data_IF_689909861390
#
_entry.id   IF_689909861390
#
_cell.length_a   1.000
_cell.length_b   1.000
_cell.length_c   1.000
_cell.angle_alpha   90.00
_cell.angle_beta   90.00
_cell.angle_gamma   90.00
#
_symmetry.space_group_name_H-M   'P 1'
#
loop_
_entity.id
_entity.type
_entity.pdbx_description
1 polymer ?
#
# COMPACT_ATOMS: atom_id res chain seq x y z
N UNK A 1 -18.00 4.95 1.54
CA UNK A 1 -19.16 4.13 1.88
C UNK A 1 -19.27 4.36 3.57
N UNK A 2 -20.08 4.98 3.94
CA UNK A 2 -20.35 4.67 5.39
C UNK A 2 -20.72 3.47 6.07
N UNK A 3 -20.23 2.98 6.32
CA UNK A 3 -20.83 1.69 7.23
C UNK A 3 -20.78 1.02 8.44
N UNK A 4 -22.19 0.61 8.65
CA UNK A 4 -23.08 0.73 9.95
C UNK A 4 -22.79 -1.13 10.01
N UNK A 5 -22.53 -1.61 11.23
CA UNK A 5 -22.95 -3.31 11.53
C UNK A 5 -21.96 -3.96 10.39
N UNK A 6 -22.27 -4.81 10.22
CA UNK A 6 -21.76 -5.66 8.93
C UNK A 6 -22.03 -5.82 7.83
N UNK A 7 -21.18 -5.95 7.17
CA UNK A 7 -21.30 -5.47 5.32
C UNK A 7 -20.11 -6.13 4.77
N UNK A 8 -20.67 -7.01 3.50
CA UNK A 8 -19.98 -7.80 2.94
C UNK A 8 -20.14 -6.72 1.32
N UNK A 9 -19.20 -6.32 0.32
CA UNK A 9 -19.14 -5.46 -0.82
C UNK A 9 -18.23 -6.01 -1.98
N UNK A 10 -19.03 -5.83 -3.18
CA UNK A 10 -18.24 -6.27 -4.23
C UNK A 10 -18.32 -4.97 -5.10
N UNK A 11 -17.12 -4.65 -5.34
CA UNK A 11 -17.12 -3.43 -6.48
C UNK A 11 -16.46 -3.79 -7.52
N UNK A 12 -16.82 -3.82 -8.60
CA UNK A 12 -16.17 -3.42 -10.11
C UNK A 12 -15.67 -1.89 -10.60
N UNK A 13 -14.63 -1.97 -11.08
CA UNK A 13 -14.08 -0.49 -11.79
C UNK A 13 -13.02 -0.95 -13.01
N UNK A 14 -14.06 -0.63 -14.17
CA UNK A 14 -13.53 -0.85 -15.59
C UNK A 14 -13.19 0.36 -15.91
N UNK A 15 -12.18 0.50 -16.57
CA UNK A 15 -11.64 1.85 -17.71
C UNK A 15 -11.25 1.23 -18.85
N UNK A 16 -12.39 1.53 -19.92
CA UNK A 16 -11.99 1.07 -21.30
C UNK A 16 -10.84 1.23 -21.85
N UNK A 17 -10.35 0.73 -23.13
CA UNK A 17 -9.29 1.04 -24.17
C UNK A 17 -9.39 2.55 -24.11
N UNK A 18 -8.07 2.74 -24.01
CA UNK A 18 -7.55 4.71 -24.33
C UNK A 18 -8.12 5.63 -23.37
N UNK A 19 -9.41 4.68 -22.26
CA UNK A 19 -9.82 5.72 -21.61
C UNK A 19 -8.50 6.52 -20.37
N UNK A 20 -9.46 7.79 -19.86
CA UNK A 20 -8.52 7.94 -18.52
C UNK A 20 -9.37 8.71 -17.55
N UNK A 21 -9.20 8.17 -16.41
CA UNK A 21 -10.17 8.43 -15.36
C UNK A 21 -9.18 8.65 -13.89
N UNK A 22 -9.96 9.07 -12.66
CA UNK A 22 -9.85 8.78 -11.33
C UNK A 22 -11.00 8.14 -10.67
N UNK A 23 -10.55 7.47 -9.73
CA UNK A 23 -11.81 7.05 -8.72
C UNK A 23 -10.90 7.28 -7.80
N UNK A 24 -12.01 7.69 -6.60
CA UNK A 24 -11.30 8.09 -5.29
C UNK A 24 -12.64 6.74 -4.61
N UNK A 25 -12.26 5.68 -3.89
CA UNK A 25 -12.83 4.94 -3.21
C UNK A 25 -13.03 5.67 -1.35
N UNK A 26 -13.78 6.69 -0.90
CA UNK A 26 -13.41 6.35 0.51
C UNK A 26 -14.68 5.78 1.36
N UNK A 27 -13.60 5.49 2.72
CA UNK A 27 -14.30 4.68 3.39
C UNK A 27 -14.07 5.06 5.04
N UNK A 28 -15.23 5.53 5.11
CA UNK A 28 -15.93 6.12 6.96
C UNK A 28 -16.59 4.91 7.49
N UNK A 29 -16.76 4.70 8.65
CA UNK A 29 -17.35 3.85 9.62
C UNK A 29 -17.42 4.50 10.98
N UNK A 30 -18.82 4.04 11.27
CA UNK A 30 -18.74 4.84 13.53
C UNK A 30 -18.35 3.07 13.67
N UNK A 31 -18.46 3.69 15.43
CA UNK A 31 -17.90 2.12 16.38
C UNK A 31 -18.23 0.60 15.79
N UNK A 32 -17.92 -0.25 15.92
CA UNK A 32 -18.12 -1.65 16.06
C UNK A 32 -19.20 -2.01 14.17
N UNK A 33 -18.28 -1.44 13.20
CA UNK A 33 -18.79 -1.40 11.67
C UNK A 33 -17.80 -3.07 11.72
N UNK A 34 -18.07 -3.63 10.30
CA UNK A 34 -17.08 -4.33 9.92
C UNK A 34 -17.58 -4.58 8.74
N UNK A 35 -16.40 -4.76 7.71
CA UNK A 35 -16.38 -4.71 6.16
C UNK A 35 -15.74 -5.49 5.68
N UNK A 36 -16.34 -6.58 5.25
CA UNK A 36 -15.15 -7.45 4.04
C UNK A 36 -15.66 -7.00 2.69
N UNK A 37 -14.66 -6.58 2.10
CA UNK A 37 -14.82 -6.15 0.48
C UNK A 37 -14.11 -6.71 -0.09
N UNK A 38 -14.64 -6.71 -1.81
CA UNK A 38 -13.64 -7.21 -2.68
C UNK A 38 -13.46 -6.51 -4.13
N UNK A 39 -12.65 -6.03 -4.00
CA UNK A 39 -12.60 -4.58 -4.97
C UNK A 39 -11.73 -5.10 -6.68
N UNK A 40 -12.66 -4.94 -7.42
CA UNK A 40 -12.27 -5.72 -8.83
C UNK A 40 -11.86 -4.45 -9.46
N UNK A 41 -10.25 -4.02 -10.73
CA UNK A 41 -9.88 -2.98 -11.11
C UNK A 41 -9.37 -3.70 -12.01
N UNK A 42 -10.18 -3.15 -13.53
CA UNK A 42 -9.67 -3.82 -14.84
C UNK A 42 -9.13 -2.48 -15.72
N UNK A 43 -8.46 -2.48 -16.24
CA UNK A 43 -7.69 -1.36 -17.53
C UNK A 43 -7.28 -1.98 -19.17
N UNK A 44 -7.91 -1.54 -19.66
CA UNK A 44 -8.31 -1.85 -21.03
C UNK A 44 -7.07 -1.52 -21.58
N UNK A 45 -6.53 -1.77 -23.22
CA UNK A 45 -5.45 -1.56 -23.73
C UNK A 45 -5.64 0.21 -23.27
N UNK A 46 -4.19 0.33 -23.41
CA UNK A 46 -3.78 1.96 -23.36
C UNK A 46 -4.66 2.83 -22.45
N UNK A 47 -5.32 2.07 -21.63
CA UNK A 47 -6.07 3.00 -20.29
C UNK A 47 -5.23 3.89 -19.55
N UNK A 48 -5.23 4.85 -19.16
CA UNK A 48 -4.36 5.55 -17.84
C UNK A 48 -5.88 5.43 -16.40
N UNK A 49 -5.71 4.82 -15.32
CA UNK A 49 -6.49 4.74 -14.64
C UNK A 49 -5.74 5.34 -12.95
N UNK A 50 -6.42 6.34 -12.45
CA UNK A 50 -5.85 6.26 -10.56
C UNK A 50 -7.35 5.67 -9.92
N UNK A 51 -6.36 5.20 -9.06
CA UNK A 51 -7.41 4.41 -7.73
C UNK A 51 -7.45 4.53 -6.58
N UNK A 52 -7.76 5.63 -5.80
CA UNK A 52 -7.18 6.26 -4.56
C UNK A 52 -8.52 5.70 -3.63
N UNK A 53 -8.08 4.59 -2.61
CA UNK A 53 -8.62 3.86 -1.67
C UNK A 53 -8.07 4.93 -0.26
N UNK A 54 -9.87 5.35 -0.11
CA UNK A 54 -8.90 6.33 1.43
C UNK A 54 -9.74 5.50 3.07
N UNK A 55 -9.01 4.90 4.17
CA UNK A 55 -9.84 4.50 5.01
C UNK A 55 -9.49 5.42 6.20
N UNK A 56 -10.56 5.72 6.28
CA UNK A 56 -11.20 6.92 7.71
C UNK A 56 -11.89 6.27 8.27
N UNK A 57 -11.38 5.24 9.18
CA UNK A 57 -11.87 4.48 10.17
C UNK A 57 -11.91 4.93 11.48
N UNK A 58 -13.59 5.07 12.05
CA UNK A 58 -12.77 4.63 13.30
C UNK A 58 -11.86 3.76 14.24
N UNK A 59 -11.98 3.63 15.21
CA UNK A 59 -10.94 2.68 15.96
C UNK A 59 -11.18 1.98 16.33
N UNK A 60 -12.21 1.20 16.55
CA UNK A 60 -13.34 -0.53 16.25
C UNK A 60 -13.27 -0.66 15.41
N UNK A 61 -13.36 -0.22 14.19
CA UNK A 61 -13.73 -0.77 13.15
C UNK A 61 -13.52 -1.89 12.50
N UNK A 62 -13.62 -3.12 11.82
CA UNK A 62 -12.66 -4.23 10.89
C UNK A 62 -12.75 -3.95 9.46
N UNK A 63 -12.29 -3.81 9.14
CA UNK A 63 -11.77 -4.23 7.62
C UNK A 63 -10.65 -4.96 6.91
N UNK A 64 -11.34 -5.97 6.38
CA UNK A 64 -10.52 -6.81 5.36
C UNK A 64 -11.12 -6.63 4.06
N UNK A 65 -10.20 -5.99 3.09
CA UNK A 65 -10.43 -6.01 1.38
C UNK A 65 -9.20 -6.97 0.56
N UNK A 66 -9.63 -7.67 -0.34
CA UNK A 66 -8.99 -8.29 -1.36
C UNK A 66 -9.45 -7.40 -2.47
N UNK A 67 -7.93 -6.62 -3.28
CA UNK A 67 -8.00 -6.12 -4.38
C UNK A 67 -7.15 -6.46 -5.85
N UNK A 68 -8.16 -6.71 -6.63
CA UNK A 68 -7.76 -7.76 -7.95
C UNK A 68 -7.44 -6.38 -8.85
N UNK A 69 -6.31 -6.25 -9.48
CA UNK A 69 -5.75 -5.12 -10.42
C UNK A 69 -5.27 -6.04 -11.47
N UNK A 70 -6.12 -5.88 -12.81
CA UNK A 70 -5.57 -6.43 -13.86
C UNK A 70 -5.61 -5.62 -14.76
N UNK A 71 -4.54 -5.29 -15.55
CA UNK A 71 -3.88 -4.22 -16.29
C UNK A 71 -3.38 -4.75 -18.04
N UNK A 72 -4.38 -4.17 -18.79
CA UNK A 72 -4.53 -4.51 -20.41
C UNK A 72 -3.01 -4.00 -21.02
N UNK A 73 -2.77 -3.98 -22.36
CA UNK A 73 -1.94 -3.81 -23.17
C UNK A 73 -1.43 -2.41 -23.17
N UNK A 74 -0.24 -1.93 -22.73
CA UNK A 74 0.46 -0.02 -22.63
C UNK A 74 -0.31 0.23 -21.78
N UNK A 75 -1.48 -0.04 -20.70
CA UNK A 75 -2.40 0.50 -19.81
C UNK A 75 -1.15 1.18 -18.78
N UNK A 76 -1.82 2.05 -18.03
CA UNK A 76 -1.14 2.59 -16.87
C UNK A 76 -2.46 2.66 -15.51
N UNK A 77 -1.96 2.02 -14.52
CA UNK A 77 -2.67 1.98 -13.53
C UNK A 77 -1.69 2.40 -12.06
N UNK A 78 -2.09 3.72 -11.61
CA UNK A 78 -1.88 4.08 -10.42
C UNK A 78 -2.80 3.78 -9.45
N UNK A 79 -2.26 3.04 -8.45
CA UNK A 79 -3.09 2.60 -7.01
C UNK A 79 -2.87 3.23 -6.00
N UNK A 80 -3.60 4.08 -5.03
CA UNK A 80 -2.99 4.64 -3.64
C UNK A 80 -3.92 4.41 -2.90
N UNK A 81 -3.48 3.78 -1.56
CA UNK A 81 -3.97 3.28 -0.08
C UNK A 81 -3.36 4.44 0.53
N UNK A 82 -4.72 4.96 1.66
CA UNK A 82 -4.28 5.59 2.79
C UNK A 82 -5.09 4.86 3.48
N UNK A 83 -4.82 4.52 4.94
CA UNK A 83 -5.15 4.01 6.34
C UNK A 83 -4.45 4.65 7.33
N UNK A 84 -6.02 5.25 8.05
CA UNK A 84 -5.74 5.48 9.21
C UNK A 84 -7.41 5.05 9.85
N UNK A 85 -6.56 5.13 10.95
CA UNK A 85 -8.09 4.40 11.63
C UNK A 85 -8.08 2.81 11.66
N UNK A 86 -8.84 2.42 12.39
CA UNK A 86 -9.52 0.83 12.18
C UNK A 86 -8.53 -0.09 13.06
N UNK A 87 -9.93 -0.73 14.01
CA UNK A 87 -8.97 -1.83 14.87
C UNK A 87 -8.30 -2.86 14.38
N UNK A 88 -8.74 -3.23 13.18
CA UNK A 88 -8.17 -4.02 12.24
C UNK A 88 -8.38 -3.76 10.76
N UNK A 89 -7.57 -3.48 10.09
CA UNK A 89 -7.39 -2.95 8.73
C UNK A 89 -6.26 -3.85 7.89
N UNK A 90 -6.85 -4.82 7.21
CA UNK A 90 -6.11 -5.66 6.17
C UNK A 90 -6.55 -5.81 4.40
N UNK A 91 -5.32 -4.87 3.74
CA UNK A 91 -5.84 -4.59 2.23
C UNK A 91 -4.53 -5.69 1.68
N UNK A 92 -5.32 -6.62 1.19
CA UNK A 92 -4.72 -7.46 0.00
C UNK A 92 -4.40 -7.15 -1.84
N UNK A 93 -3.92 -7.01 -1.97
CA UNK A 93 -3.84 -6.36 -3.46
C UNK A 93 -2.51 -7.28 -4.25
N UNK A 94 -3.64 -7.82 -5.13
CA UNK A 94 -3.05 -9.13 -6.28
C UNK A 94 -3.00 -8.39 -7.67
N UNK A 95 -2.23 -8.11 -8.17
CA UNK A 95 -2.20 -7.50 -9.99
C UNK A 95 -1.68 -8.60 -10.54
N UNK A 96 -2.21 -8.51 -11.79
CA UNK A 96 -2.03 -9.72 -13.35
C UNK A 96 -1.79 -8.76 -14.53
N UNK A 97 -1.34 -8.52 -15.13
CA UNK A 97 -0.91 -8.28 -16.34
C UNK A 97 -0.69 -9.23 -17.16
N UNK A 98 -2.50 -8.23 -18.14
CA UNK A 98 -3.40 -9.23 -18.74
C UNK A 98 -2.30 -8.58 -20.45
N UNK A 99 -1.54 -7.93 -20.90
CA UNK A 99 -0.74 -7.40 -22.07
C UNK A 99 0.62 -6.80 -21.48
N UNK A 100 1.32 -6.91 -23.12
CA UNK A 100 2.76 -6.53 -22.52
C UNK A 100 2.76 -4.69 -22.46
N UNK A 101 3.88 -4.12 -21.82
CA UNK A 101 3.68 -3.04 -21.81
C UNK A 101 3.12 -2.18 -20.92
N UNK A 102 2.78 -3.17 -19.84
CA UNK A 102 1.85 -2.06 -18.90
C UNK A 102 2.85 -1.35 -17.72
N UNK A 103 2.25 -0.74 -17.10
CA UNK A 103 3.01 0.19 -16.33
C UNK A 103 1.76 0.43 -14.98
N UNK A 104 2.37 -0.01 -13.59
CA UNK A 104 2.01 -0.13 -12.66
C UNK A 104 2.85 0.73 -10.84
N UNK A 105 1.71 1.33 -10.47
CA UNK A 105 2.44 2.17 -9.50
C UNK A 105 1.49 1.91 -8.52
N UNK A 106 1.91 1.21 -7.26
CA UNK A 106 1.60 1.41 -5.86
C UNK A 106 1.94 2.31 -4.96
N UNK A 107 1.06 2.65 -4.61
CA UNK A 107 1.54 3.87 -3.13
C UNK A 107 0.98 3.71 -2.28
N UNK A 108 1.02 3.40 -1.09
CA UNK A 108 0.71 3.42 0.36
C UNK A 108 1.11 3.94 1.60
N UNK A 109 0.39 4.76 2.28
CA UNK A 109 0.44 5.78 3.26
C UNK A 109 -0.38 5.16 4.38
N UNK A 110 0.74 4.90 5.86
CA UNK A 110 -0.67 4.41 6.60
C UNK A 110 -0.01 4.71 8.22
N UNK A 111 -1.05 5.17 8.65
CA UNK A 111 -0.74 6.09 10.39
C UNK A 111 -1.34 4.76 11.05
N UNK A 112 -0.47 4.11 12.50
CA UNK A 112 -1.14 3.44 13.53
C UNK A 112 -0.94 3.72 14.87
N UNK A 113 -1.76 4.10 15.42
CA UNK A 113 -1.90 4.36 16.54
C UNK A 113 -2.51 3.13 17.51
N UNK A 114 -1.93 3.24 18.99
CA UNK A 114 -1.84 2.31 20.27
C UNK A 114 -2.91 1.17 19.51
N UNK A 115 -2.79 0.12 19.75
CA UNK A 115 -3.72 -1.42 19.51
C UNK A 115 -4.65 -1.52 17.94
N UNK A 116 -4.29 -0.73 17.83
CA UNK A 116 -4.76 -0.70 15.82
C UNK A 116 -3.42 -1.88 15.44
N UNK A 117 -3.90 -2.64 14.29
CA UNK A 117 -3.32 -3.54 13.73
C UNK A 117 -3.82 -3.26 12.14
N UNK A 118 -2.93 -2.73 11.17
CA UNK A 118 -2.89 -2.43 9.84
C UNK A 118 -1.91 -3.38 9.44
N UNK A 119 -2.59 -4.33 8.38
CA UNK A 119 -2.04 -5.21 7.30
C UNK A 119 -2.09 -5.05 5.54
N UNK A 120 -1.03 -4.24 5.20
CA UNK A 120 -0.98 -4.08 3.85
C UNK A 120 -0.61 -5.45 2.99
N UNK A 121 -0.79 -6.16 1.96
CA UNK A 121 -0.32 -7.28 1.16
C UNK A 121 -0.35 -6.85 0.01
N UNK A 122 0.84 -7.00 -0.44
CA UNK A 122 0.54 -6.94 -2.54
C UNK A 122 1.59 -7.43 -2.75
N UNK A 123 0.38 -8.62 -4.12
CA UNK A 123 1.79 -9.62 -4.60
C UNK A 123 1.43 -8.65 -6.15
N UNK A 124 2.83 -8.77 -6.76
CA UNK A 124 2.69 -8.34 -8.31
C UNK A 124 3.32 -9.46 -9.12
N UNK A 125 2.87 -9.94 -9.83
CA UNK A 125 2.64 -10.98 -10.82
C UNK A 125 3.09 -10.58 -12.20
N UNK A 126 4.51 -10.34 -12.83
CA UNK A 126 4.77 -9.70 -13.88
C UNK A 126 4.50 -11.18 -14.68
N UNK A 127 3.47 -11.83 -15.51
CA UNK A 127 3.38 -12.59 -16.62
C UNK A 127 3.54 -12.28 -17.76
N UNK A 128 4.05 -10.84 -18.19
CA UNK A 128 4.08 -10.06 -19.40
C UNK A 128 5.41 -9.52 -19.88
N UNK A 129 5.90 -9.33 -21.33
CA UNK A 129 7.00 -8.71 -21.10
C UNK A 129 6.63 -7.45 -21.34
N UNK A 130 7.84 -6.46 -20.75
CA UNK A 130 7.92 -5.12 -20.65
C UNK A 130 6.76 -4.15 -20.27
N UNK A 131 6.46 -5.45 -18.54
CA UNK A 131 5.84 -4.67 -18.04
C UNK A 131 6.52 -3.65 -16.69
N UNK A 132 6.53 -2.46 -16.32
CA UNK A 132 6.92 -1.49 -15.41
C UNK A 132 6.31 -2.31 -13.90
N UNK A 133 6.79 -1.93 -13.01
CA UNK A 133 5.84 -1.72 -11.36
C UNK A 133 7.18 -1.26 -10.40
N UNK A 134 6.40 0.04 -9.85
CA UNK A 134 7.29 0.42 -8.37
C UNK A 134 5.52 0.52 -7.39
N UNK A 135 5.73 -0.48 -6.28
CA UNK A 135 5.56 0.01 -5.12
C UNK A 135 6.29 0.55 -4.20
N UNK A 136 5.59 1.52 -2.97
CA UNK A 136 6.15 1.68 -2.30
C UNK A 136 5.24 2.42 -1.49
N UNK A 137 5.19 1.77 -0.52
CA UNK A 137 4.32 1.93 0.75
C UNK A 137 5.32 2.54 2.24
N UNK A 138 4.82 3.49 3.08
CA UNK A 138 5.14 4.05 4.07
C UNK A 138 4.37 4.12 5.10
N UNK A 139 5.18 3.81 6.37
CA UNK A 139 4.13 3.96 7.70
C UNK A 139 4.68 4.60 9.02
N UNK A 140 3.13 5.38 9.39
CA UNK A 140 4.20 6.07 10.79
C UNK A 140 3.37 5.18 12.24
N UNK A 141 3.94 5.03 12.97
CA UNK A 141 3.64 4.19 14.08
C UNK A 141 3.89 4.71 15.40
N UNK A 142 2.72 4.59 15.88
CA UNK A 142 2.80 5.57 18.04
C UNK A 142 1.96 4.62 18.66
N UNK A 143 1.98 4.58 19.90
CA UNK A 143 1.41 4.08 21.20
C UNK A 143 2.01 2.34 21.02
N UNK A 144 1.17 2.30 22.36
CA UNK A 144 1.22 0.62 22.83
C UNK A 144 0.67 0.20 22.06
N UNK A 145 1.23 -1.26 21.20
CA UNK A 145 0.61 -2.49 20.90
C UNK A 145 -0.24 -1.97 19.55
N UNK A 146 0.88 -1.01 18.88
CA UNK A 146 0.47 -0.41 17.46
C UNK A 146 1.22 -1.38 16.82
N UNK A 147 0.78 -2.09 15.47
CA UNK A 147 0.99 -3.52 15.10
C UNK A 147 1.17 -3.07 13.01
N UNK A 148 1.88 -2.83 12.30
CA UNK A 148 1.87 -2.71 10.87
C UNK A 148 2.81 -3.95 10.68
N UNK A 149 2.13 -4.65 9.74
CA UNK A 149 2.84 -5.63 8.29
C UNK A 149 2.34 -4.92 6.75
N UNK A 150 3.43 -5.31 6.47
CA UNK A 150 3.46 -4.63 5.29
C UNK A 150 4.26 -6.11 4.28
N UNK A 151 3.93 -7.03 3.49
CA UNK A 151 3.89 -7.84 2.82
C UNK A 151 4.45 -7.74 1.06
N UNK A 152 5.49 -7.72 0.79
CA UNK A 152 5.10 -6.83 -1.02
C UNK A 152 6.07 -8.48 -1.77
N UNK A 153 5.29 -9.09 -2.43
CA UNK A 153 5.33 -10.54 -2.90
C UNK A 153 5.79 -10.17 -4.34
N UNK A 154 6.64 -9.82 -4.96
CA UNK A 154 7.40 -9.72 -6.73
C UNK A 154 7.62 -11.18 -7.27
N UNK A 155 6.55 -11.51 -8.77
CA UNK A 155 7.55 -12.29 -9.06
C UNK A 155 6.98 -12.38 -10.57
N UNK A 156 8.59 -12.31 -11.05
CA UNK A 156 8.60 -12.39 -13.15
C UNK A 156 8.79 -13.82 -13.05
N UNK A 157 8.08 -14.10 -13.89
CA UNK A 157 7.58 -14.72 -14.80
C UNK A 157 9.02 -15.16 -16.17
N UNK A 158 8.67 -16.61 -16.10
CA UNK A 158 9.42 -17.00 -17.36
C UNK A 158 9.53 -15.96 -18.73
N UNK A 159 8.07 -15.91 -18.85
CA UNK A 159 8.21 -15.27 -19.97
C UNK A 159 7.84 -13.08 -20.17
N UNK A 160 8.23 -12.95 -18.72
CA UNK A 160 8.22 -11.59 -18.68
C UNK A 160 9.51 -11.06 -18.58
N UNK A 161 9.75 -11.24 -20.21
CA UNK A 161 11.15 -10.42 -20.62
C UNK A 161 11.09 -8.74 -20.63
N UNK A 162 12.10 -7.98 -19.87
CA UNK A 162 12.45 -6.76 -20.13
C UNK A 162 11.51 -6.09 -18.94
N UNK A 163 11.11 -7.19 -18.18
CA UNK A 163 10.42 -6.26 -16.95
C UNK A 163 11.58 -5.31 -16.01
N UNK A 164 10.70 -4.27 -15.38
CA UNK A 164 11.47 -3.47 -14.50
C UNK A 164 10.84 -3.05 -13.64
N UNK A 165 11.04 -3.85 -12.38
CA UNK A 165 10.33 -3.34 -10.71
C UNK A 165 10.74 -3.18 -9.76
N UNK A 166 10.53 -2.56 -9.02
CA UNK A 166 11.46 -1.90 -7.28
C UNK A 166 10.34 -1.80 -6.28
N UNK A 167 10.33 -2.53 -5.07
CA UNK A 167 9.27 -2.17 -4.35
C UNK A 167 10.08 -1.84 -2.92
N UNK A 168 9.55 -1.04 -1.85
CA UNK A 168 9.57 -0.14 -1.21
C UNK A 168 9.11 -0.08 -0.02
N UNK A 169 9.38 -0.55 1.32
CA UNK A 169 8.63 -0.22 2.46
C UNK A 169 9.49 0.54 3.34
N UNK A 170 8.99 1.76 3.86
CA UNK A 170 9.93 2.42 5.08
C UNK A 170 8.76 2.49 6.20
N UNK A 171 9.25 2.42 7.41
CA UNK A 171 8.52 2.80 8.49
C UNK A 171 9.20 3.78 9.78
N UNK A 172 8.64 4.50 9.87
CA UNK A 172 8.91 4.92 10.89
C UNK A 172 8.11 4.96 12.70
N UNK A 173 8.80 4.20 13.40
CA UNK A 173 8.52 4.04 15.07
C UNK A 173 8.58 5.37 15.57
N UNK A 174 7.81 5.89 16.05
CA UNK A 174 7.58 7.30 16.95
C UNK A 174 7.71 7.42 18.40
N UNK A 175 6.93 5.71 18.43
CA UNK A 175 7.28 5.76 20.34
C UNK A 175 7.25 4.16 20.63
N UNK A 176 7.69 3.95 21.82
CA UNK A 176 8.05 2.53 22.60
C UNK A 176 6.75 1.80 22.62
N UNK A 177 6.84 0.46 22.42
CA UNK A 177 5.34 -0.44 22.41
C UNK A 177 5.21 -0.53 20.79
N UNK A 178 5.24 0.19 20.13
CA UNK A 178 4.87 -0.04 18.55
C UNK A 178 5.70 -0.92 17.76
N UNK A 179 5.48 -1.70 16.50
CA UNK A 179 6.41 -3.10 16.04
C UNK A 179 5.81 -2.61 14.62
N UNK A 180 6.54 -3.02 13.91
CA UNK A 180 6.52 -2.77 12.48
C UNK A 180 7.44 -4.10 11.71
N UNK A 181 6.45 -5.33 10.92
CA UNK A 181 6.95 -5.90 10.16
C UNK A 181 7.00 -5.46 8.84
N UNK A 182 7.85 -6.32 7.99
CA UNK A 182 7.89 -5.89 6.70
C UNK A 182 8.77 -7.14 5.86
N UNK A 183 8.11 -7.45 4.92
CA UNK A 183 8.60 -8.64 4.39
C UNK A 183 8.97 -8.71 2.95
N UNK A 184 9.54 -8.41 2.19
CA UNK A 184 9.97 -7.85 0.65
C UNK A 184 10.14 -9.10 -0.06
N UNK A 185 9.77 -9.78 -0.54
CA UNK A 185 10.06 -11.38 -1.66
C UNK A 185 10.12 -10.73 -2.90
N UNK A 186 11.07 -11.22 -3.76
CA UNK A 186 11.62 -10.85 -4.96
C UNK A 186 11.86 -12.57 -5.65
N UNK A 187 10.88 -13.25 -6.45
CA UNK A 187 11.34 -14.37 -7.19
C UNK A 187 11.46 -13.90 -8.19
N UNK A 188 12.76 -14.33 -9.71
CA UNK A 188 12.97 -14.56 -10.31
C UNK A 188 13.04 -15.33 -11.41
N UNK A 189 11.60 -15.84 -12.12
CA UNK A 189 12.40 -16.90 -13.16
C UNK A 189 12.87 -16.97 -14.54
N UNK A 190 13.05 -15.14 -14.93
CA UNK A 190 13.77 -15.04 -16.15
C UNK A 190 14.51 -13.79 -15.77
N UNK A 191 15.93 -13.88 -16.11
CA UNK A 191 16.94 -13.39 -16.38
C UNK A 191 17.22 -12.23 -17.01
N UNK A 192 16.19 -12.51 -18.30
CA UNK A 192 16.24 -11.03 -19.54
C UNK A 192 15.30 -10.00 -19.09
N UNK A 193 16.05 -9.36 -18.04
CA UNK A 193 14.60 -8.06 -17.61
C UNK A 193 15.77 -6.93 -17.36
N UNK A 194 15.18 -6.06 -17.53
CA UNK A 194 15.97 -4.17 -16.84
C UNK A 194 16.25 -3.86 -15.82
N UNK A 195 15.62 -4.60 -14.94
CA UNK A 195 15.95 -4.58 -13.43
C UNK A 195 14.58 -4.98 -12.48
N UNK A 196 15.17 -5.56 -11.48
CA UNK A 196 14.53 -6.00 -10.59
C UNK A 196 15.22 -5.53 -8.80
N UNK A 197 14.38 -5.17 -8.07
CA UNK A 197 14.69 -4.88 -6.60
C UNK A 197 13.54 -4.77 -5.28
N UNK A 198 14.11 -4.93 -4.39
CA UNK A 198 13.57 -4.34 -3.11
C UNK A 198 14.41 -3.97 -2.18
N UNK A 199 13.34 -3.04 -1.16
CA UNK A 199 14.11 -2.37 0.12
C UNK A 199 13.38 -2.35 0.96
N UNK A 200 13.90 -2.67 2.39
CA UNK A 200 12.74 -2.36 3.54
C UNK A 200 13.66 -1.83 4.68
N UNK A 201 13.18 -0.64 5.41
CA UNK A 201 13.72 0.21 6.44
C UNK A 201 12.67 0.62 7.41
N UNK A 202 13.01 0.64 8.58
CA UNK A 202 12.22 0.50 9.64
C UNK A 202 13.22 1.77 10.70
N UNK A 203 13.00 2.65 10.84
CA UNK A 203 13.90 3.27 11.50
C UNK A 203 12.41 3.75 12.86
N UNK A 204 13.61 4.28 13.73
CA UNK A 204 13.22 4.70 15.33
C UNK A 204 13.35 5.89 15.53
N UNK A 205 12.46 6.71 15.71
CA UNK A 205 12.40 8.18 16.37
C UNK A 205 13.74 8.26 17.52
N UNK A 206 14.67 9.49 17.26
CA UNK A 206 15.74 9.58 17.62
C UNK A 206 15.98 10.73 18.79
N UNK A 207 15.28 10.07 19.92
CA UNK A 207 15.62 10.73 21.04
C UNK A 207 16.76 11.26 21.64
N UNK A 208 17.98 10.76 21.32
CA UNK A 208 19.54 11.54 21.02
C UNK A 208 19.27 13.13 20.41
N UNK A 209 19.03 12.67 19.19
CA UNK A 209 18.60 14.09 18.05
C UNK A 209 17.81 15.02 18.90
N UNK A 210 16.78 14.83 18.92
CA UNK A 210 15.23 15.64 20.05
C UNK A 210 16.39 16.28 20.75
N UNK A 211 16.91 15.66 22.19
CA UNK A 211 17.50 16.06 23.19
C UNK A 211 18.81 17.24 22.37
N UNK A 212 19.58 16.83 21.65
CA UNK A 212 20.60 17.82 21.36
C UNK A 212 19.98 18.83 20.31
N UNK A 213 18.79 18.77 20.17
CA UNK A 213 18.14 20.30 19.59
C UNK A 213 17.69 20.92 20.49
N UNK A 214 16.75 20.20 21.58
CA UNK A 214 16.69 20.81 22.65
C UNK A 214 17.54 21.33 24.03
N UNK A 215 18.60 21.20 23.72
CA UNK A 215 20.22 21.32 24.36
C UNK A 215 20.68 22.43 23.76
N UNK A 216 20.43 22.99 22.21
CA UNK A 216 20.51 24.25 22.04
C UNK A 216 19.51 25.22 21.78
N UNK A 217 18.40 25.01 22.61
CA UNK A 217 17.18 25.95 22.87
C UNK A 217 16.26 25.88 22.16
N UNK A 218 16.20 24.89 20.96
CA UNK A 218 14.70 24.79 20.28
C UNK A 218 13.56 23.95 21.23
N UNK A 219 12.59 24.89 21.10
CA UNK A 219 11.34 24.37 21.49
C UNK A 219 11.06 22.87 21.32
N UNK A 220 10.39 21.80 21.96
CA UNK A 220 10.65 20.43 22.32
C UNK A 220 9.47 20.09 21.11
N UNK A 221 8.49 20.89 20.37
CA UNK A 221 7.62 20.54 19.85
C UNK A 221 8.09 20.94 18.01
N UNK A 222 9.12 21.96 17.99
CA UNK A 222 9.61 22.17 16.92
C UNK A 222 10.85 21.48 16.95
N UNK A 223 11.65 20.37 18.01
CA UNK A 223 12.61 19.92 17.78
C UNK A 223 12.35 18.74 17.39
N UNK A 224 10.82 18.24 17.52
CA UNK A 224 9.97 16.79 17.32
C UNK A 224 9.82 16.69 15.93
N UNK A 225 9.48 18.07 15.12
CA UNK A 225 9.54 18.47 13.44
C UNK A 225 10.80 18.01 12.48
N UNK A 226 11.97 18.25 13.63
CA UNK A 226 13.15 18.53 12.84
C UNK A 226 14.08 16.89 12.63
N UNK A 227 13.53 16.29 13.56
CA UNK A 227 14.33 14.54 13.59
C UNK A 227 13.13 13.83 13.08
#
# INVERSE_FOLDING_TARGET
ANVEGTRAQHLMIRAGAFSKATVILSHAGSAQAALNQTVEVETGDSANLTVVSLQEWDDTVLHASNQRLALGRDSKLTHIVVTFGGDLVRLCADTDFRGPGAELTMLGIYFVDGGQHLEHRVFVDHSQPKCFSRVTYKGALQGKDAHSVWIGDCLIREAADGTDTYELNRNLVLTEGAKADSVPNLEIENGEIEGAGHASATGRFDDEQLFYLMSRGVPEAEARRLV
#
